data_IF_850911477180
#
_entry.id   IF_850911477180
#
_cell.length_a   1.000
_cell.length_b   1.000
_cell.length_c   1.000
_cell.angle_alpha   90.00
_cell.angle_beta   90.00
_cell.angle_gamma   90.00
#
_symmetry.space_group_name_H-M   'P 1'
#
loop_
_entity.id
_entity.type
_entity.pdbx_description
1 polymer ?
#
# COMPACT_ATOMS: atom_id res chain seq x y z
N UNK A 1 -14.14 7.75 -0.13
CA UNK A 1 -15.10 6.86 -1.23
C UNK A 1 -16.83 7.46 -1.18
N UNK A 2 -17.47 7.95 -0.29
CA UNK A 2 -18.56 8.55 -0.47
C UNK A 2 -18.79 9.61 -1.46
N UNK A 3 -17.96 10.60 -1.43
CA UNK A 3 -17.45 11.63 -1.90
C UNK A 3 -17.05 11.73 -3.50
N UNK A 4 -16.40 10.52 -3.61
CA UNK A 4 -16.47 9.89 -5.24
C UNK A 4 -17.62 9.41 -5.64
N UNK A 5 -18.17 8.44 -5.17
CA UNK A 5 -19.44 7.75 -6.17
C UNK A 5 -20.50 8.77 -5.89
N UNK A 6 -20.84 9.82 -5.36
CA UNK A 6 -21.74 11.56 -5.47
C UNK A 6 -21.38 12.06 -6.39
N UNK A 7 -19.87 12.30 -6.76
CA UNK A 7 -19.56 12.96 -7.73
C UNK A 7 -19.52 11.74 -9.54
N UNK A 8 -20.35 10.69 -9.51
CA UNK A 8 -20.62 9.79 -10.39
C UNK A 8 -19.16 9.18 -10.52
N UNK A 9 -18.37 8.97 -10.18
CA UNK A 9 -17.37 7.96 -10.17
C UNK A 9 -18.07 6.25 -9.91
N UNK A 10 -17.46 5.03 -10.48
CA UNK A 10 -17.44 4.02 -10.07
C UNK A 10 -15.84 3.78 -8.88
N UNK A 11 -16.68 3.52 -7.27
CA UNK A 11 -15.11 3.63 -6.75
C UNK A 11 -14.41 1.83 -6.25
N UNK A 12 -13.94 1.68 -6.48
CA UNK A 12 -13.12 0.65 -6.19
C UNK A 12 -12.45 0.64 -4.78
N UNK A 13 -12.37 -0.28 -3.92
CA UNK A 13 -12.05 0.10 -2.79
C UNK A 13 -11.18 -1.78 -2.56
N UNK A 14 -10.04 -1.86 -1.98
CA UNK A 14 -9.33 -3.56 -2.24
C UNK A 14 -8.72 -3.63 -1.20
N UNK A 15 -8.94 -4.51 -0.28
CA UNK A 15 -8.62 -4.99 0.80
C UNK A 15 -6.92 -5.83 0.65
N UNK A 16 -5.83 -5.17 0.95
CA UNK A 16 -4.91 -5.72 0.75
C UNK A 16 -4.67 -7.31 1.02
N UNK A 17 -4.33 -8.31 0.68
CA UNK A 17 -3.24 -9.18 1.22
C UNK A 17 -2.83 -9.25 2.65
N UNK A 18 -3.45 -9.53 3.48
CA UNK A 18 -3.11 -10.10 4.70
C UNK A 18 -4.25 -8.88 5.26
N UNK A 19 -5.05 -8.26 4.88
CA UNK A 19 -5.62 -6.96 5.52
C UNK A 19 -7.20 -7.02 5.13
N UNK A 20 -8.34 -6.88 5.97
CA UNK A 20 -9.76 -6.75 6.27
C UNK A 20 -10.08 -7.92 5.80
N UNK A 21 -10.92 -8.46 4.41
CA UNK A 21 -11.45 -9.74 4.11
C UNK A 21 -10.71 -10.38 2.57
N UNK A 22 -9.60 -9.56 3.38
CA UNK A 22 -8.54 -10.46 2.15
C UNK A 22 -7.90 -11.70 2.75
N UNK A 23 -7.27 -12.59 1.99
CA UNK A 23 -6.70 -13.46 2.44
C UNK A 23 -5.31 -13.67 3.52
N UNK A 24 -5.77 -13.70 4.82
CA UNK A 24 -4.50 -13.97 5.50
C UNK A 24 -3.05 -14.74 5.24
N UNK A 25 -2.35 -14.28 4.57
CA UNK A 25 -1.03 -15.20 4.05
C UNK A 25 -0.03 -14.57 5.17
N UNK A 26 1.21 -15.80 5.00
CA UNK A 26 2.27 -15.33 5.85
C UNK A 26 3.41 -14.73 4.83
N UNK A 27 3.50 -14.66 3.88
CA UNK A 27 4.61 -14.66 2.35
C UNK A 27 4.13 -13.72 1.22
N UNK A 28 4.80 -12.84 0.68
CA UNK A 28 4.47 -11.81 -0.45
C UNK A 28 3.98 -10.84 0.05
N UNK A 29 4.75 -9.86 1.31
CA UNK A 29 3.87 -9.12 1.79
C UNK A 29 5.12 -7.65 1.20
N UNK A 30 5.63 -7.91 -0.14
CA UNK A 30 6.91 -6.90 -0.63
C UNK A 30 6.00 -6.15 -2.00
N UNK A 31 6.69 -4.88 -2.19
CA UNK A 31 5.67 -4.18 -3.47
C UNK A 31 5.39 -4.57 -4.83
N UNK A 32 5.93 -5.80 -5.35
CA UNK A 32 6.16 -6.32 -6.42
C UNK A 32 4.66 -7.15 -6.13
N UNK A 33 4.80 -8.40 -5.38
CA UNK A 33 3.32 -8.76 -5.06
C UNK A 33 1.78 -8.00 -4.49
N UNK A 34 2.34 -6.77 -3.60
CA UNK A 34 1.02 -5.60 -4.22
C UNK A 34 0.64 -5.04 -5.63
N UNK A 35 1.78 -4.75 -6.32
CA UNK A 35 1.40 -4.29 -7.74
C UNK A 35 0.67 -5.43 -8.31
N UNK A 36 1.21 -6.40 -8.29
CA UNK A 36 0.52 -8.12 -8.32
C UNK A 36 -0.78 -7.93 -8.69
N UNK A 37 -1.03 -8.30 -7.29
CA UNK A 37 -2.31 -7.85 -6.86
C UNK A 37 -3.34 -7.10 -7.57
N UNK A 38 -3.05 -5.64 -7.78
CA UNK A 38 -3.83 -4.74 -8.07
C UNK A 38 -3.86 -4.93 -9.99
N UNK A 39 -3.02 -5.28 -10.07
CA UNK A 39 -2.76 -6.02 -11.62
C UNK A 39 -4.33 -6.89 -11.93
N UNK A 40 -3.88 -7.93 -10.76
CA UNK A 40 -5.10 -9.29 -10.97
C UNK A 40 -6.37 -8.13 -10.67
N UNK A 41 -6.43 -7.76 -9.84
CA UNK A 41 -8.05 -6.76 -9.68
C UNK A 41 -9.13 -5.68 -11.13
N UNK A 42 -7.65 -5.01 -11.21
CA UNK A 42 -7.81 -4.23 -12.96
C UNK A 42 -8.24 -5.21 -13.67
N UNK A 43 -7.30 -6.21 -13.86
CA UNK A 43 -7.05 -6.82 -15.47
C UNK A 43 -9.12 -7.65 -15.44
N UNK A 44 -8.97 -8.17 -14.35
CA UNK A 44 -10.49 -9.23 -13.19
C UNK A 44 -11.78 -8.32 -13.94
N UNK A 45 -11.40 -6.63 -13.17
CA UNK A 45 -12.65 -5.97 -13.60
C UNK A 45 -12.64 -5.11 -15.23
N UNK A 46 -11.67 -5.75 -15.44
CA UNK A 46 -11.27 -4.72 -17.06
C UNK A 46 -11.50 -3.19 -16.98
N UNK A 47 -10.86 -2.83 -15.98
CA UNK A 47 -10.34 -1.30 -15.57
C UNK A 47 -9.38 -0.68 -16.64
N UNK A 48 -10.01 0.64 -17.52
CA UNK A 48 -9.37 0.96 -18.29
C UNK A 48 -9.60 2.57 -17.72
N UNK A 49 -8.79 3.82 -18.34
CA UNK A 49 -8.66 5.38 -17.53
C UNK A 49 -8.35 5.09 -16.26
N UNK A 50 -8.45 4.38 -15.50
CA UNK A 50 -8.64 4.28 -14.38
C UNK A 50 -7.69 5.35 -13.08
N UNK A 51 -8.43 5.98 -12.37
CA UNK A 51 -7.55 7.01 -11.37
C UNK A 51 -6.95 5.95 -9.67
N UNK A 52 -6.15 5.63 -9.94
CA UNK A 52 -4.77 5.02 -8.56
C UNK A 52 -5.00 6.13 -7.66
N UNK A 53 -5.45 5.73 -6.31
CA UNK A 53 -4.92 6.87 -5.15
C UNK A 53 -4.50 5.85 -4.29
N UNK A 54 -3.52 6.31 -3.03
CA UNK A 54 -2.82 5.55 -2.60
C UNK A 54 -2.40 6.05 -1.22
N UNK A 55 -3.28 5.78 -0.23
CA UNK A 55 -2.48 7.00 1.12
C UNK A 55 -1.15 5.93 1.69
N UNK A 56 -0.23 6.19 2.52
CA UNK A 56 1.21 5.45 3.30
C UNK A 56 1.11 4.43 2.01
N UNK A 57 1.15 3.26 2.69
CA UNK A 57 1.83 2.19 1.62
C UNK A 57 0.81 1.70 0.89
N UNK A 58 0.33 1.90 0.52
CA UNK A 58 -0.83 2.45 -0.75
C UNK A 58 -0.33 3.22 -1.63
N UNK A 59 0.39 3.76 -1.30
CA UNK A 59 0.99 4.84 -2.76
C UNK A 59 2.18 4.12 -2.97
N UNK A 60 3.10 3.80 -2.31
CA UNK A 60 4.37 2.93 -2.51
C UNK A 60 3.71 1.28 -3.59
N UNK A 61 2.71 1.11 -3.62
CA UNK A 61 1.62 0.48 -4.15
C UNK A 61 0.98 0.82 -5.51
N UNK A 62 0.54 1.93 -5.64
CA UNK A 62 0.25 2.93 -6.59
C UNK A 62 1.20 3.06 -7.07
N UNK A 63 2.63 3.52 -6.78
CA UNK A 63 3.60 3.41 -8.10
C UNK A 63 4.37 2.66 -8.39
N UNK A 64 4.06 1.20 -7.42
CA UNK A 64 4.86 0.09 -8.36
C UNK A 64 3.89 -0.42 -9.25
N UNK A 65 2.73 -0.53 -9.02
CA UNK A 65 1.83 -0.71 -10.18
C UNK A 65 1.44 -0.53 -11.34
N UNK A 66 1.46 1.36 -11.31
CA UNK A 66 1.70 2.32 -12.14
C UNK A 66 3.09 1.80 -13.38
N UNK A 67 4.08 1.60 -12.95
CA UNK A 67 5.20 1.53 -13.71
C UNK A 67 5.39 0.50 -14.25
N UNK A 68 4.98 -0.69 -13.34
CA UNK A 68 5.19 -2.42 -14.12
C UNK A 68 3.97 -2.54 -14.27
N UNK A 69 2.86 -2.36 -14.38
CA UNK A 69 1.47 -2.82 -15.15
C UNK A 69 0.70 -1.70 -15.58
N UNK A 70 0.15 -1.08 -14.93
CA UNK A 70 -0.52 0.29 -15.48
C UNK A 70 -0.29 1.21 -16.51
N UNK A 71 1.03 1.38 -16.68
CA UNK A 71 1.10 2.09 -17.98
C UNK A 71 1.68 1.38 -19.37
N UNK A 72 2.52 0.16 -19.06
CA UNK A 72 2.31 -1.39 -20.32
C UNK A 72 1.48 -1.44 -20.59
N UNK A 73 0.12 -1.49 -19.66
CA UNK A 73 -0.84 -2.05 -20.56
C UNK A 73 -1.82 -0.81 -20.69
N UNK A 74 -1.72 0.33 -20.61
CA UNK A 74 -2.64 1.13 -20.90
C UNK A 74 -4.05 1.59 -20.18
N UNK A 75 -3.84 1.50 -18.77
CA UNK A 75 -4.96 0.88 -18.16
C UNK A 75 -4.72 2.20 -17.02
N UNK A 76 -4.33 3.04 -17.21
CA UNK A 76 -3.67 3.97 -16.14
C UNK A 76 -4.02 5.64 -16.54
N UNK A 77 -5.28 6.41 -15.95
CA UNK A 77 -5.16 7.53 -16.52
C UNK A 77 -4.51 8.51 -15.73
N UNK A 78 -4.71 8.60 -13.75
CA UNK A 78 -4.03 9.12 -13.41
C UNK A 78 -3.40 8.53 -12.04
N UNK A 79 -2.36 8.61 -11.64
CA UNK A 79 -1.65 8.25 -9.76
C UNK A 79 -1.74 9.03 -8.66
N UNK A 80 -2.51 9.08 -7.63
CA UNK A 80 -2.47 10.02 -6.64
C UNK A 80 -1.85 9.55 -5.57
N UNK A 81 -0.60 10.46 -4.85
CA UNK A 81 0.38 9.76 -3.36
C UNK A 81 -0.07 10.88 -2.65
N UNK A 82 -0.66 10.17 -1.30
CA UNK A 82 -0.97 10.89 -0.12
C UNK A 82 -0.57 10.44 1.02
N UNK A 83 0.77 11.31 1.75
CA UNK A 83 1.28 10.71 2.49
C UNK A 83 2.36 9.27 1.98
N UNK A 84 2.63 9.25 0.98
CA UNK A 84 2.81 7.90 0.39
C UNK A 84 4.18 7.74 0.95
N UNK A 85 4.69 6.29 1.13
CA UNK A 85 5.85 5.57 0.86
C UNK A 85 6.38 4.89 0.08
N UNK A 86 7.12 6.05 -0.91
CA UNK A 86 7.69 5.75 -2.46
C UNK A 86 9.32 5.40 -2.09
N UNK A 87 9.99 4.43 -2.75
CA UNK A 87 9.61 2.80 -2.47
C UNK A 87 10.30 2.25 -1.21
N UNK A 88 10.99 3.13 -0.27
CA UNK A 88 11.55 2.22 1.31
C UNK A 88 11.08 3.55 2.32
N UNK A 89 10.83 2.97 3.30
CA UNK A 89 11.11 3.77 4.44
C UNK A 89 12.40 3.33 5.33
N UNK A 90 12.89 2.31 5.27
CA UNK A 90 14.45 2.13 5.94
C UNK A 90 15.17 2.78 5.65
N UNK A 91 16.46 3.20 6.57
CA UNK A 91 17.39 3.96 5.96
C UNK A 91 18.55 2.92 5.30
N UNK A 92 18.92 3.05 4.37
CA UNK A 92 20.23 2.71 3.55
C UNK A 92 21.13 3.20 2.77
N UNK A 93 21.93 2.93 2.06
CA UNK A 93 22.91 3.68 1.42
C UNK A 93 21.97 4.55 0.31
N UNK A 94 20.87 4.11 -0.77
CA UNK A 94 19.85 4.72 -1.66
C UNK A 94 18.92 5.52 -0.39
N UNK A 95 18.83 5.49 0.79
CA UNK A 95 17.75 6.10 1.38
C UNK A 95 18.31 6.15 2.45
N UNK A 96 19.52 7.75 2.45
CA UNK A 96 20.40 8.09 3.70
C UNK A 96 19.42 8.60 4.38
N UNK A 97 18.15 9.51 4.52
CA UNK A 97 17.27 10.15 5.02
C UNK A 97 16.09 9.22 5.47
N UNK A 98 16.28 7.70 5.20
CA UNK A 98 14.95 6.95 5.95
C UNK A 98 15.42 6.94 7.56
N UNK A 99 14.13 6.29 7.79
CA UNK A 99 14.22 5.57 9.06
C UNK A 99 15.19 4.49 9.57
N UNK A 100 15.68 4.83 10.25
CA UNK A 100 17.00 4.01 10.99
C UNK A 100 16.25 2.15 11.38
N UNK A 101 17.19 1.15 11.32
CA UNK A 101 16.58 -0.15 11.31
C UNK A 101 16.00 -0.33 12.51
N UNK A 102 16.82 -0.14 13.17
CA UNK A 102 16.63 -0.16 14.80
C UNK A 102 14.74 0.19 15.12
N UNK A 103 14.31 1.06 14.62
CA UNK A 103 12.69 1.47 15.01
C UNK A 103 11.89 0.60 14.08
N UNK A 104 12.46 -0.21 13.04
CA UNK A 104 11.41 -1.66 12.65
C UNK A 104 11.95 -2.80 13.47
N UNK A 105 13.28 -2.99 13.94
CA UNK A 105 13.40 -3.75 15.29
C UNK A 105 12.94 -3.69 16.24
N UNK A 106 12.59 -2.81 17.02
CA UNK A 106 12.17 -1.86 17.78
C UNK A 106 10.47 -2.54 17.72
N UNK A 107 9.85 -2.26 16.60
CA UNK A 107 8.54 -2.68 16.26
C UNK A 107 8.58 -4.37 15.77
N UNK A 108 9.19 -4.80 14.98
CA UNK A 108 9.22 -6.68 15.08
C UNK A 108 9.46 -7.14 16.61
N UNK A 109 10.06 -6.50 18.25
CA UNK A 109 9.85 -7.63 18.86
C UNK A 109 9.32 -6.90 20.06
N UNK A 110 8.37 -5.73 19.98
CA UNK A 110 6.98 -5.29 20.59
C UNK A 110 5.94 -6.41 19.96
N UNK A 111 5.75 -6.21 19.01
CA UNK A 111 4.40 -7.07 17.96
C UNK A 111 5.11 -8.41 18.12
N UNK A 112 5.97 -9.15 18.59
CA UNK A 112 6.39 -10.38 18.73
C UNK A 112 6.40 -10.48 20.46
N UNK A 113 6.37 -9.87 21.22
CA UNK A 113 6.17 -10.01 22.75
C UNK A 113 4.72 -9.49 22.95
N UNK A 114 4.05 -8.51 22.45
CA UNK A 114 2.81 -8.21 23.27
C UNK A 114 1.72 -7.34 21.75
N UNK A 115 1.54 -8.49 20.88
CA UNK A 115 0.47 -7.83 19.65
C UNK A 115 -0.46 -6.72 20.19
N UNK A 116 -1.20 -7.10 20.98
CA UNK A 116 -2.66 -6.47 21.14
C UNK A 116 -1.65 -4.95 21.60
N UNK A 117 -1.09 -4.91 22.82
CA UNK A 117 -0.42 -3.88 23.38
C UNK A 117 0.34 -2.86 22.20
N UNK A 118 0.85 -3.47 21.26
CA UNK A 118 1.42 -2.77 20.24
C UNK A 118 0.72 -2.33 19.26
N UNK A 119 -0.38 -2.52 18.63
CA UNK A 119 -1.30 -2.25 17.94
C UNK A 119 -1.98 -1.36 18.49
N UNK A 120 -2.48 -0.96 20.03
CA UNK A 120 -2.89 0.21 20.97
C UNK A 120 -1.38 0.93 20.74
N UNK A 121 -0.53 1.17 21.23
CA UNK A 121 0.77 1.66 21.23
C UNK A 121 1.23 2.63 20.00
N UNK A 122 1.04 1.83 18.76
CA UNK A 122 1.69 2.35 17.52
C UNK A 122 0.29 3.71 17.21
N UNK A 123 -1.10 3.00 17.22
CA UNK A 123 -2.10 4.15 16.96
C UNK A 123 -2.48 5.01 17.66
N UNK A 124 -1.81 5.00 19.03
CA UNK A 124 -1.80 5.75 19.77
C UNK A 124 -0.88 6.92 20.78
N UNK A 125 0.41 6.54 19.90
CA UNK A 125 1.59 7.27 19.24
C UNK A 125 1.77 9.16 19.02
N UNK A 126 3.07 9.62 18.47
CA UNK A 126 2.84 10.50 18.36
C UNK A 126 3.06 10.66 16.78
N UNK A 127 2.55 9.76 15.76
CA UNK A 127 2.37 9.46 14.44
C UNK A 127 0.96 10.11 14.44
#
# INVERSE_FOLDING_TARGET
>A
MLFFLAEGFRVIAIDRRGHGRSDQVSEGHDMDHYAADVSAVVEHLDLHNAVHVGHSTGGGQVARYVARYGQPQGRVAKAVLISAVPPLMVKTEQNPGGTPIEVFDGFRKALAANRAQFYLDVASGPF
#
